data_IF_920023606431
#
_entry.id   IF_920023606431
#
_cell.length_a   1.000
_cell.length_b   1.000
_cell.length_c   1.000
_cell.angle_alpha   90.00
_cell.angle_beta   90.00
_cell.angle_gamma   90.00
#
_symmetry.space_group_name_H-M   'P 1'
#
loop_
_entity.id
_entity.type
_entity.pdbx_description
1 polymer ?
#
# COMPACT_ATOMS: atom_id res chain seq x y z
N UNK A 1 14.05 15.94 5.04
CA UNK A 1 12.92 16.69 5.29
C UNK A 1 12.59 16.13 7.10
N UNK A 2 12.22 16.84 8.00
CA UNK A 2 11.62 16.46 9.71
C UNK A 2 10.47 16.11 9.05
N UNK A 3 10.55 14.40 9.05
CA UNK A 3 8.87 14.49 9.48
C UNK A 3 8.42 14.04 10.37
N UNK A 4 7.17 14.63 10.84
CA UNK A 4 6.49 14.40 12.12
C UNK A 4 5.07 14.50 11.61
N UNK A 5 4.71 12.99 12.31
CA UNK A 5 3.41 12.94 12.52
C UNK A 5 2.04 13.80 12.83
N UNK A 6 1.12 13.75 12.36
CA UNK A 6 -0.26 15.18 12.14
C UNK A 6 -0.86 14.61 13.59
N UNK A 7 -0.92 12.96 13.49
CA UNK A 7 -1.95 11.92 14.89
C UNK A 7 -1.28 10.88 14.58
N UNK A 8 -0.77 10.38 15.79
CA UNK A 8 -0.02 9.49 16.41
C UNK A 8 -0.65 8.91 17.98
N UNK A 9 -0.35 7.37 17.95
CA UNK A 9 -0.88 6.88 19.48
C UNK A 9 -2.32 6.27 19.48
N UNK A 10 -2.92 6.43 20.42
CA UNK A 10 -4.01 6.42 21.16
C UNK A 10 -4.95 7.06 20.34
N UNK A 11 -4.44 8.47 20.15
CA UNK A 11 -5.70 9.17 19.24
C UNK A 11 -5.87 8.98 17.88
N UNK A 12 -4.87 8.61 17.26
CA UNK A 12 -4.87 8.05 15.93
C UNK A 12 -5.38 6.57 15.63
N UNK A 13 -5.23 5.63 16.69
CA UNK A 13 -6.45 4.30 16.91
C UNK A 13 -7.74 5.18 16.89
N UNK A 14 -8.11 5.41 18.01
CA UNK A 14 -9.34 6.13 18.52
C UNK A 14 -10.09 6.20 17.20
N UNK A 15 -9.40 7.61 15.95
CA UNK A 15 -10.27 8.37 15.20
C UNK A 15 -10.58 7.41 14.03
N UNK A 16 -9.00 6.30 14.20
CA UNK A 16 -9.61 5.16 12.74
C UNK A 16 -10.60 4.02 13.33
N UNK A 17 -10.81 3.65 14.83
CA UNK A 17 -11.88 3.13 14.97
C UNK A 17 -12.95 3.48 15.24
N UNK A 18 -13.17 4.61 15.61
CA UNK A 18 -14.44 5.68 16.35
C UNK A 18 -15.33 6.14 14.57
N UNK A 19 -14.15 6.53 13.64
CA UNK A 19 -14.80 6.98 12.96
C UNK A 19 -16.04 6.15 11.95
N UNK A 20 -16.90 6.64 11.63
CA UNK A 20 -18.40 6.00 10.99
C UNK A 20 -18.54 7.55 10.02
N UNK A 21 -18.99 6.51 8.65
CA UNK A 21 -19.60 7.28 7.72
C UNK A 21 -20.52 7.15 7.29
N UNK A 22 -20.88 7.80 6.46
CA UNK A 22 -22.21 7.60 5.75
C UNK A 22 -22.60 6.57 4.63
N UNK A 23 -23.01 5.91 3.91
CA UNK A 23 -23.49 5.11 3.13
C UNK A 23 -23.07 5.81 1.87
N UNK A 24 -21.41 5.39 0.56
CA UNK A 24 -21.00 6.00 -0.13
C UNK A 24 -19.86 6.38 -0.01
N UNK A 25 -19.22 7.23 1.29
CA UNK A 25 -17.86 6.77 1.40
C UNK A 25 -17.30 5.62 2.21
N UNK A 26 -15.47 6.19 1.90
CA UNK A 26 -14.80 5.13 2.87
C UNK A 26 -13.48 6.25 3.13
N UNK A 27 -12.76 6.19 3.98
CA UNK A 27 -11.87 6.91 4.55
C UNK A 27 -10.41 5.99 4.37
N UNK A 28 -9.09 7.20 4.25
CA UNK A 28 -8.17 6.53 4.14
C UNK A 28 -6.96 7.01 5.08
N UNK A 29 -6.05 6.38 5.62
CA UNK A 29 -5.07 7.39 6.75
C UNK A 29 -4.01 6.83 6.57
N UNK A 30 -2.85 7.24 6.11
CA UNK A 30 -1.90 7.00 5.73
C UNK A 30 -0.82 6.99 6.84
N UNK A 31 -0.09 5.45 7.02
CA UNK A 31 0.58 5.24 8.22
C UNK A 31 2.14 5.19 7.71
N UNK A 32 2.21 5.86 6.82
CA UNK A 32 4.27 6.13 6.21
C UNK A 32 4.58 4.72 5.23
N UNK A 33 5.39 5.03 4.38
CA UNK A 33 5.70 4.38 3.05
C UNK A 33 4.77 4.02 2.04
N UNK A 34 4.15 2.63 1.98
CA UNK A 34 3.03 2.44 1.23
C UNK A 34 1.96 2.00 1.99
N UNK A 35 2.09 2.40 3.42
CA UNK A 35 1.33 1.87 4.36
C UNK A 35 0.32 3.08 4.26
N UNK A 36 -1.25 2.12 4.20
CA UNK A 36 -2.43 2.71 3.95
C UNK A 36 -3.32 2.28 4.87
N UNK A 37 -4.21 2.39 5.67
CA UNK A 37 -5.30 2.33 6.50
C UNK A 37 -6.63 2.57 5.81
N UNK A 38 -7.58 1.78 5.36
CA UNK A 38 -8.36 2.15 4.58
C UNK A 38 -9.93 1.17 5.83
N UNK A 39 -10.75 2.29 5.46
CA UNK A 39 -12.62 2.02 6.24
C UNK A 39 -13.59 2.72 6.01
N UNK A 40 -14.54 1.69 5.77
CA UNK A 40 -15.67 1.09 4.78
C UNK A 40 -16.69 0.63 5.60
N UNK A 41 -17.88 0.99 5.84
CA UNK A 41 -19.10 0.88 6.42
C UNK A 41 -18.76 -0.82 7.69
N UNK A 42 -17.60 0.53 8.35
CA UNK A 42 -16.96 -0.57 9.68
C UNK A 42 -16.18 -1.42 9.48
N UNK A 43 -15.58 -2.13 8.25
CA UNK A 43 -14.76 -2.71 8.19
C UNK A 43 -13.13 -1.55 7.97
N UNK A 44 -12.33 -2.26 8.22
CA UNK A 44 -10.89 -2.13 8.11
C UNK A 44 -9.44 -3.18 7.43
N UNK A 45 -9.47 -1.99 6.62
CA UNK A 45 -8.27 -3.01 5.61
C UNK A 45 -6.77 -2.20 5.79
N UNK A 46 -5.64 -2.93 6.40
CA UNK A 46 -4.57 -2.63 5.91
C UNK A 46 -3.37 -2.53 4.78
N UNK A 47 -3.01 -1.73 3.89
CA UNK A 47 -1.97 -1.92 2.98
C UNK A 47 -0.50 -1.71 2.92
N UNK A 48 -0.14 -2.67 3.02
CA UNK A 48 1.44 -3.00 3.11
C UNK A 48 1.84 -2.24 4.38
N UNK A 49 1.44 -2.09 5.41
CA UNK A 49 1.81 -1.41 6.83
C UNK A 49 2.94 -1.92 7.85
N UNK A 50 4.11 -1.13 7.82
CA UNK A 50 5.01 -1.61 8.56
C UNK A 50 4.96 -0.49 10.45
N UNK A 51 4.56 -1.45 10.87
CA UNK A 51 4.65 -0.90 12.72
C UNK A 51 5.36 -1.32 13.06
N UNK A 52 6.61 -1.73 12.62
CA UNK A 52 8.01 -1.86 13.67
C UNK A 52 9.44 -1.31 13.19
N UNK A 53 10.45 -1.58 13.98
CA UNK A 53 11.65 -1.35 13.39
C UNK A 53 12.05 -1.86 12.02
N UNK A 54 12.81 -0.82 11.28
CA UNK A 54 13.61 -1.61 9.48
C UNK A 54 15.16 -0.88 10.28
N UNK A 55 15.55 -2.52 10.48
CA UNK A 55 16.94 -2.54 10.66
C UNK A 55 17.98 -2.50 9.68
N UNK A 56 18.92 -1.34 9.59
CA UNK A 56 20.38 -1.90 8.95
C UNK A 56 21.22 -2.84 8.82
N UNK A 57 22.17 -3.00 7.74
CA UNK A 57 23.20 -3.59 8.11
C UNK A 57 23.57 -4.15 9.13
N UNK A 58 24.08 -2.67 9.87
CA UNK A 58 24.81 -2.42 11.34
C UNK A 58 23.40 -3.06 12.82
N UNK A 59 22.24 -2.58 12.13
CA UNK A 59 21.26 -3.23 13.34
C UNK A 59 20.67 -1.88 13.57
N UNK A 60 20.32 -0.66 13.63
CA UNK A 60 20.54 0.33 13.55
C UNK A 60 18.51 1.01 12.67
N UNK A 61 18.10 1.05 13.05
CA UNK A 61 16.73 1.69 12.26
C UNK A 61 16.51 2.99 11.53
N UNK A 62 16.22 2.23 10.31
CA UNK A 62 16.51 3.29 9.11
C UNK A 62 15.74 4.03 8.64
N UNK A 63 14.01 4.10 9.85
CA UNK A 63 13.17 4.26 9.77
C UNK A 63 13.63 6.05 10.26
N UNK A 64 12.91 6.92 8.89
CA UNK A 64 12.91 8.83 9.87
C UNK A 64 12.14 8.91 10.78
N UNK A 65 11.41 8.51 11.13
CA UNK A 65 10.29 8.77 12.00
C UNK A 65 9.60 7.43 12.67
N UNK A 66 9.43 7.54 13.76
CA UNK A 66 8.98 6.87 14.78
C UNK A 66 7.79 5.82 14.31
N UNK A 67 7.45 4.76 14.77
CA UNK A 67 6.18 3.60 14.56
C UNK A 67 4.45 4.80 14.83
N UNK A 68 3.39 4.85 14.45
CA UNK A 68 2.45 5.56 14.96
C UNK A 68 2.09 4.66 16.05
N UNK A 69 1.84 3.79 16.41
CA UNK A 69 1.11 2.48 17.15
C UNK A 69 2.10 1.19 16.91
N UNK A 70 1.43 0.54 18.17
CA UNK A 70 1.85 -0.69 18.19
C UNK A 70 1.23 -1.69 17.32
N UNK A 71 1.61 -2.97 16.41
CA UNK A 71 0.98 -3.67 16.15
C UNK A 71 -0.25 -4.14 15.56
N UNK A 72 -0.85 -4.98 17.41
CA UNK A 72 -1.41 -5.50 18.22
C UNK A 72 -2.65 -4.50 18.84
N UNK A 73 -2.24 -3.16 18.57
CA UNK A 73 -3.93 -2.02 19.01
C UNK A 73 -4.46 -1.70 17.99
N UNK A 74 -4.03 -2.25 16.38
CA UNK A 74 -4.84 -1.44 15.30
C UNK A 74 -6.00 -2.95 15.10
N UNK A 75 -6.97 -3.04 14.90
CA UNK A 75 -8.05 -4.22 14.95
C UNK A 75 -8.17 -3.75 13.31
N UNK A 76 -7.43 -4.49 12.69
CA UNK A 76 -8.15 -4.22 10.99
C UNK A 76 -8.72 -5.99 11.01
N UNK A 77 -9.60 -5.95 9.90
CA UNK A 77 -10.18 -7.48 9.44
C UNK A 77 -9.31 -8.38 8.49
N UNK A 78 -8.40 -7.24 7.87
CA UNK A 78 -7.82 -7.63 6.26
C UNK A 78 -6.35 -6.79 6.50
N UNK A 79 -5.47 -7.67 6.30
CA UNK A 79 -3.77 -6.68 5.75
C UNK A 79 -3.79 -7.59 4.55
N UNK A 80 -3.38 -6.53 3.75
CA UNK A 80 -2.61 -6.86 2.16
C UNK A 80 -1.40 -6.53 1.98
N UNK A 81 -0.67 -7.58 1.58
CA UNK A 81 0.74 -7.22 1.33
C UNK A 81 1.60 -7.76 -0.20
N UNK A 82 1.50 -6.73 -0.59
CA UNK A 82 1.72 -6.47 -2.57
C UNK A 82 3.14 -7.36 -2.92
N UNK A 83 4.22 -7.87 -1.73
CA UNK A 83 5.55 -8.32 -2.14
C UNK A 83 6.22 -8.45 -0.75
N UNK A 84 7.44 -9.13 -0.87
CA UNK A 84 8.10 -9.68 0.25
C UNK A 84 9.25 -8.72 0.55
N UNK A 85 9.10 -7.62 -0.11
CA UNK A 85 10.28 -6.57 0.64
C UNK A 85 9.65 -6.31 2.78
N UNK A 86 10.81 -6.13 2.83
CA UNK A 86 10.51 -5.70 4.53
C UNK A 86 9.76 -4.42 5.03
N UNK A 87 9.48 -3.91 4.46
CA UNK A 87 9.11 -2.48 4.47
C UNK A 87 7.42 -2.73 3.55
N UNK A 88 6.68 -3.81 3.66
CA UNK A 88 5.76 -4.44 2.60
C UNK A 88 5.40 -5.52 3.16
N UNK A 89 6.07 -6.53 3.60
CA UNK A 89 5.49 -7.42 4.41
C UNK A 89 6.19 -7.77 5.57
N UNK A 90 6.28 -6.88 6.48
CA UNK A 90 6.69 -7.07 7.55
C UNK A 90 6.75 -7.47 8.86
N UNK A 91 7.16 -8.88 8.95
CA UNK A 91 7.37 -9.55 9.66
C UNK A 91 6.96 -9.46 11.24
N UNK A 92 7.46 -8.55 11.85
CA UNK A 92 7.06 -8.34 13.46
C UNK A 92 5.58 -7.32 13.43
N UNK A 93 4.90 -7.17 12.05
CA UNK A 93 3.62 -6.24 12.13
C UNK A 93 2.38 -7.00 11.70
N UNK A 94 2.93 -8.15 11.08
CA UNK A 94 2.03 -9.74 10.56
C UNK A 94 2.09 -10.28 11.87
N UNK A 95 2.64 -10.45 12.56
CA UNK A 95 2.72 -11.71 13.59
C UNK A 95 1.79 -10.96 14.73
N UNK A 96 2.37 -9.58 15.23
CA UNK A 96 1.50 -8.80 16.08
C UNK A 96 0.35 -8.80 15.81
N UNK A 97 -0.06 -7.75 14.69
CA UNK A 97 -1.82 -7.85 13.89
C UNK A 97 -2.43 -9.74 14.47
N UNK A 98 -1.79 -10.85 13.43
CA UNK A 98 -2.20 -12.22 14.02
C UNK A 98 -2.57 -12.59 15.06
N UNK A 99 -1.44 -12.54 15.87
CA UNK A 99 -1.42 -12.64 17.39
C UNK A 99 -3.08 -12.07 18.08
N UNK A 100 -2.82 -10.65 18.13
CA UNK A 100 -4.02 -9.82 18.60
C UNK A 100 -5.07 -10.16 17.48
N UNK A 101 -5.25 -10.63 16.67
CA UNK A 101 -6.59 -10.88 15.95
C UNK A 101 -6.78 -12.39 15.40
N UNK A 102 -7.29 -12.81 16.10
CA UNK A 102 -7.18 -14.53 15.20
C UNK A 102 -8.51 -14.94 14.38
N UNK A 103 -9.41 -13.07 13.96
CA UNK A 103 -10.26 -13.35 13.03
C UNK A 103 -9.49 -12.51 11.59
N UNK A 104 -8.05 -11.80 11.89
CA UNK A 104 -7.47 -11.08 11.15
C UNK A 104 -7.16 -12.38 9.71
N UNK A 105 -7.31 -11.49 8.72
CA UNK A 105 -7.06 -12.52 7.11
C UNK A 105 -6.07 -11.32 6.50
N UNK A 106 -4.70 -11.80 6.50
CA UNK A 106 -3.73 -11.80 5.37
C UNK A 106 -3.25 -12.23 4.13
N UNK A 107 -3.46 -11.34 3.63
CA UNK A 107 -3.63 -11.33 2.25
C UNK A 107 -2.52 -11.16 1.75
N UNK A 108 -1.33 -12.08 0.45
CA UNK A 108 -0.04 -11.67 -0.14
C UNK A 108 -0.12 -12.52 -1.31
N UNK A 109 1.08 -12.43 -1.57
CA UNK A 109 1.25 -13.25 -3.24
C UNK A 109 0.76 -14.72 -2.63
N UNK A 110 0.77 -15.93 -3.59
CA UNK A 110 0.74 -17.16 -3.50
C UNK A 110 2.29 -17.76 -2.90
N UNK A 111 3.13 -17.50 -3.97
CA UNK A 111 4.40 -17.60 -3.27
C UNK A 111 4.74 -16.76 -2.00
N UNK A 112 4.31 -16.74 -1.24
CA UNK A 112 4.44 -16.03 -0.19
C UNK A 112 4.12 -16.83 1.00
N UNK A 113 2.73 -17.39 0.75
CA UNK A 113 1.84 -17.98 1.79
C UNK A 113 2.86 -19.01 3.12
N UNK A 114 4.22 -19.60 2.34
CA UNK A 114 4.82 -20.20 2.93
C UNK A 114 5.62 -19.45 3.86
N UNK A 115 6.62 -18.81 3.27
CA UNK A 115 7.22 -17.32 3.79
C UNK A 115 6.11 -17.20 5.11
N UNK A 116 5.36 -16.76 5.26
CA UNK A 116 4.26 -15.90 6.25
C UNK A 116 4.02 -17.21 6.99
N UNK A 117 3.57 -18.24 6.83
CA UNK A 117 3.74 -19.47 7.62
C UNK A 117 5.10 -19.62 8.43
N UNK A 118 6.23 -19.54 7.91
CA UNK A 118 7.35 -19.17 8.77
C UNK A 118 7.34 -18.71 9.93
N UNK A 119 7.14 -17.19 9.31
CA UNK A 119 6.78 -16.20 10.68
C UNK A 119 6.14 -16.69 11.81
N UNK A 120 4.91 -17.60 11.52
CA UNK A 120 4.18 -17.73 12.81
C UNK A 120 2.94 -17.74 12.90
N UNK A 121 2.67 -17.09 11.91
CA UNK A 121 1.05 -16.91 10.88
C UNK A 121 0.27 -17.97 11.00
N UNK A 122 -0.68 -18.03 11.84
CA UNK A 122 -1.57 -19.49 11.63
C UNK A 122 -2.10 -19.56 10.18
N UNK A 123 -2.23 -20.65 9.35
CA UNK A 123 -2.12 -21.38 7.94
C UNK A 123 -4.01 -20.55 7.61
N UNK A 124 -4.88 -20.77 9.02
CA UNK A 124 -6.48 -20.35 8.59
C UNK A 124 -6.24 -18.62 8.57
N UNK A 125 -5.51 -17.96 8.92
CA UNK A 125 -5.11 -16.29 8.17
C UNK A 125 -4.95 -16.56 7.36
N UNK A 126 -4.16 -16.76 6.39
CA UNK A 126 -3.11 -16.71 5.49
C UNK A 126 -4.15 -16.88 4.09
N UNK A 127 -4.25 -15.34 3.00
CA UNK A 127 -4.84 -16.25 2.11
C UNK A 127 -4.16 -16.07 0.89
N UNK A 128 -3.63 -16.39 0.20
CA UNK A 128 -2.49 -16.79 -1.15
C UNK A 128 -3.77 -15.72 -2.45
N UNK A 129 -2.89 -14.84 -2.42
CA UNK A 129 -3.43 -14.52 -3.92
C UNK A 129 -3.18 -14.75 -5.12
N UNK A 130 -3.82 -14.53 -6.20
CA UNK A 130 -3.02 -15.26 -7.85
C UNK A 130 -3.61 -13.74 -8.70
N UNK A 131 -2.84 -13.50 -9.41
CA UNK A 131 -2.70 -12.60 -10.27
C UNK A 131 -4.15 -12.99 -11.11
N UNK A 132 -5.14 -11.44 -11.30
CA UNK A 132 -6.60 -11.68 -12.35
C UNK A 132 -7.47 -12.64 -11.44
N UNK A 133 -7.12 -13.43 -10.22
CA UNK A 133 -8.19 -14.00 -9.50
C UNK A 133 -8.71 -13.23 -8.54
N UNK A 134 -10.01 -13.20 -8.30
CA UNK A 134 -10.77 -12.20 -7.17
C UNK A 134 -11.42 -12.74 -6.39
N UNK A 135 -10.25 -12.14 -4.55
CA UNK A 135 -10.68 -12.61 -3.99
C UNK A 135 -12.45 -11.91 -3.42
N UNK A 136 -13.28 -12.86 -3.08
CA UNK A 136 -14.45 -12.12 -2.26
C UNK A 136 -14.43 -11.97 -0.62
N UNK A 137 -14.78 -10.84 0.08
CA UNK A 137 -14.62 -10.51 1.40
C UNK A 137 -16.15 -9.80 1.88
N UNK A 138 -16.59 -10.76 2.44
CA UNK A 138 -17.67 -10.21 2.98
C UNK A 138 -18.75 -10.41 1.48
N UNK A 139 -19.77 -9.55 1.73
CA UNK A 139 -20.53 -8.95 0.52
C UNK A 139 -20.40 -8.00 -0.67
N UNK A 140 -19.96 -7.03 0.37
CA UNK A 140 -19.26 -6.00 -1.10
C UNK A 140 -17.90 -5.83 -0.89
N UNK A 141 -16.86 -6.49 -0.21
CA UNK A 141 -15.09 -6.08 -0.92
C UNK A 141 -15.27 -7.50 -1.82
N UNK A 142 -14.20 -6.49 -2.72
CA UNK A 142 -13.70 -7.74 -3.48
C UNK A 142 -12.51 -6.96 -3.67
N UNK A 143 -11.38 -7.87 -3.72
CA UNK A 143 -9.82 -8.03 -4.06
C UNK A 143 -9.51 -8.20 -5.38
N UNK A 144 -9.30 -7.95 -6.34
CA UNK A 144 -8.61 -8.00 -7.70
C UNK A 144 -7.14 -8.20 -7.36
N UNK A 145 -6.16 -8.89 -7.18
CA UNK A 145 -4.75 -8.86 -7.64
C UNK A 145 -4.16 -8.87 -8.78
N UNK A 146 -3.33 -7.42 -9.32
CA UNK A 146 -2.82 -7.16 -10.57
C UNK A 146 -1.08 -7.51 -10.72
N UNK A 147 -0.81 -8.55 -11.46
CA UNK A 147 0.70 -8.37 -11.05
C UNK A 147 1.38 -7.13 -11.62
N UNK A 148 2.37 -7.09 -10.73
CA UNK A 148 3.06 -5.32 -11.37
C UNK A 148 4.70 -6.32 -11.37
N UNK A 149 5.54 -4.97 -11.87
CA UNK A 149 6.71 -5.24 -12.22
C UNK A 149 7.93 -4.13 -11.10
N UNK A 150 8.14 -5.14 -9.99
CA UNK A 150 9.37 -4.27 -9.69
C UNK A 150 10.60 -4.83 -10.07
N UNK A 151 10.74 -3.39 -11.13
CA UNK A 151 11.65 -3.61 -12.33
C UNK A 151 11.75 -4.58 -13.38
N UNK A 152 11.27 -5.44 -12.57
CA UNK A 152 10.73 -6.74 -13.64
C UNK A 152 9.67 -7.63 -13.06
N UNK A 153 8.97 -8.41 -14.15
CA UNK A 153 7.82 -9.35 -13.71
C UNK A 153 7.90 -10.23 -13.41
N UNK A 154 8.14 -11.18 -11.92
CA UNK A 154 8.67 -12.21 -11.32
C UNK A 154 7.71 -12.71 -11.26
N UNK A 155 7.59 -14.66 -11.74
CA UNK A 155 6.79 -15.40 -11.57
C UNK A 155 7.37 -16.72 -10.85
N UNK A 156 6.39 -17.35 -9.70
CA UNK A 156 6.91 -19.01 -9.18
C UNK A 156 6.84 -19.92 -9.93
N UNK A 157 7.44 -20.90 -9.80
CA UNK A 157 6.94 -21.89 -10.85
C UNK A 157 5.91 -22.38 -10.98
N UNK A 158 4.96 -22.38 -10.74
CA UNK A 158 3.47 -21.92 -10.82
C UNK A 158 2.84 -21.58 -11.92
N UNK A 159 3.19 -20.23 -11.93
CA UNK A 159 3.23 -18.80 -12.98
C UNK A 159 2.30 -17.94 -12.43
N UNK A 160 2.44 -17.94 -10.81
CA UNK A 160 1.98 -16.66 -9.95
C UNK A 160 2.76 -15.24 -9.84
N UNK A 161 2.42 -14.31 -9.96
CA UNK A 161 3.37 -13.28 -9.65
C UNK A 161 3.62 -13.16 -8.29
N UNK A 162 4.85 -13.02 -7.85
CA UNK A 162 5.59 -12.60 -6.90
C UNK A 162 5.23 -11.26 -6.32
N UNK A 163 5.13 -10.36 -7.23
CA UNK A 163 4.64 -9.01 -6.79
C UNK A 163 3.29 -8.79 -7.81
N UNK A 164 2.24 -8.24 -6.77
CA UNK A 164 0.95 -7.94 -6.98
C UNK A 164 0.19 -6.72 -6.14
N UNK A 165 -0.13 -5.89 -7.31
CA UNK A 165 -0.94 -4.58 -6.71
C UNK A 165 -2.37 -5.23 -6.56
N UNK A 166 -3.10 -4.44 -5.83
CA UNK A 166 -4.51 -4.94 -5.58
C UNK A 166 -5.28 -3.60 -6.50
N UNK A 167 -6.40 -3.93 -7.39
CA UNK A 167 -7.65 -3.23 -7.11
C UNK A 167 -8.41 -3.86 -6.35
N UNK A 168 -9.38 -2.79 -5.34
CA UNK A 168 -10.13 -3.02 -3.93
C UNK A 168 -11.39 -2.33 -4.85
N UNK A 169 -12.38 -3.26 -4.76
CA UNK A 169 -13.44 -2.64 -4.61
C UNK A 169 -14.52 -2.50 -3.41
N UNK A 170 -14.81 -1.30 -3.10
CA UNK A 170 -15.90 -1.56 -2.21
C UNK A 170 -17.03 -0.51 -2.22
N UNK A 171 -17.98 -1.58 -3.08
CA UNK A 171 -19.55 -1.65 -2.89
C UNK A 171 -19.04 -0.94 -4.50
N UNK A 172 -19.58 0.29 -5.01
CA UNK A 172 -19.03 1.01 -5.69
C UNK A 172 -17.77 1.97 -6.12
N UNK A 173 -17.17 2.30 -4.90
CA UNK A 173 -15.44 2.44 -5.70
C UNK A 173 -14.70 1.29 -5.70
N UNK A 174 -14.02 1.63 -6.60
CA UNK A 174 -12.26 1.47 -6.71
C UNK A 174 -11.05 1.47 -6.62
N UNK A 175 -10.54 1.17 -5.80
CA UNK A 175 -9.27 1.59 -5.45
C UNK A 175 -7.91 0.89 -5.85
N UNK A 176 -6.92 1.36 -6.54
CA UNK A 176 -5.64 0.63 -6.53
C UNK A 176 -4.65 1.03 -5.91
N UNK A 177 -3.95 0.04 -5.15
CA UNK A 177 -2.88 -0.06 -4.31
C UNK A 177 -1.54 -0.59 -4.96
N UNK A 178 -0.97 0.30 -5.72
CA UNK A 178 0.08 -0.74 -6.91
C UNK A 178 1.07 -1.03 -5.92
N UNK A 179 1.46 -1.18 -4.64
CA UNK A 179 2.61 -1.47 -4.20
C UNK A 179 3.73 -1.13 -5.01
N UNK A 180 5.22 -1.67 -4.74
CA UNK A 180 6.31 -1.24 -5.51
C UNK A 180 6.02 -1.80 -7.21
N UNK A 181 6.16 -0.88 -7.69
CA UNK A 181 6.29 -0.92 -9.34
C UNK A 181 6.81 -0.22 -10.17
N UNK A 182 7.41 -0.06 -11.23
CA UNK A 182 7.80 0.78 -12.66
C UNK A 182 6.34 0.75 -13.31
N UNK A 183 5.88 1.92 -14.19
CA UNK A 183 4.98 1.63 -15.07
C UNK A 183 5.50 0.60 -16.10
N UNK A 184 4.43 -0.43 -16.58
CA UNK A 184 4.36 -1.02 -17.62
C UNK A 184 3.27 -1.08 -18.68
N UNK A 185 3.41 -1.34 -20.27
CA UNK A 185 2.42 -1.22 -21.34
C UNK A 185 1.00 -2.58 -20.75
N UNK A 186 1.76 -3.42 -19.71
CA UNK A 186 0.86 -4.39 -19.64
C UNK A 186 0.08 -3.87 -18.27
N UNK A 187 0.48 -3.80 -17.40
CA UNK A 187 -0.07 -2.90 -16.01
C UNK A 187 -1.05 -1.75 -16.45
N UNK A 188 -0.90 -0.93 -17.35
CA UNK A 188 -1.24 0.05 -17.79
C UNK A 188 -2.92 -0.48 -18.65
N UNK A 189 -2.37 -1.61 -19.45
CA UNK A 189 -3.71 -2.12 -20.20
C UNK A 189 -4.63 -2.81 -18.97
N UNK A 190 -3.98 -3.75 -18.14
CA UNK A 190 -4.69 -4.35 -17.29
C UNK A 190 -6.28 -3.11 -16.42
N UNK A 191 -5.20 -2.01 -15.88
CA UNK A 191 -6.06 -1.24 -15.68
C UNK A 191 -7.11 -0.33 -16.13
N UNK A 192 -6.72 -0.17 -17.52
CA UNK A 192 -7.90 0.58 -18.33
C UNK A 192 -8.69 -0.43 -18.59
N UNK A 193 -8.70 -1.98 -18.78
CA UNK A 193 -9.42 -2.89 -18.60
C UNK A 193 -10.60 -2.79 -17.24
N UNK A 194 -10.19 -2.06 -16.20
CA UNK A 194 -10.91 -2.43 -14.96
C UNK A 194 -12.07 -0.89 -15.16
N UNK A 195 -11.73 -0.11 -16.35
CA UNK A 195 -13.06 1.49 -16.34
C UNK A 195 -12.49 2.25 -15.45
N UNK A 196 -11.52 2.99 -15.14
CA UNK A 196 -10.79 3.60 -14.33
C UNK A 196 -10.69 3.44 -13.01
N UNK A 197 -9.91 4.43 -12.05
CA UNK A 197 -10.11 3.61 -10.59
C UNK A 197 -10.57 5.18 -9.60
N UNK A 198 -11.43 5.07 -8.25
CA UNK A 198 -11.46 6.68 -7.80
C UNK A 198 -10.40 6.73 -7.15
N UNK A 199 -9.43 5.87 -6.94
CA UNK A 199 -8.12 6.40 -6.04
C UNK A 199 -7.01 5.41 -6.29
N UNK A 200 -6.15 6.02 -6.69
CA UNK A 200 -4.67 5.25 -6.86
C UNK A 200 -3.71 5.73 -6.40
N UNK A 201 -3.58 4.79 -5.37
CA UNK A 201 -2.23 4.71 -4.48
C UNK A 201 -0.70 4.30 -5.19
N UNK A 202 0.04 5.19 -5.56
CA UNK A 202 1.28 4.84 -6.36
C UNK A 202 2.56 5.12 -5.65
N UNK A 203 3.79 4.45 -6.08
CA UNK A 203 5.02 4.66 -5.02
C UNK A 203 5.83 6.02 -6.07
N UNK A 204 6.44 7.10 -5.53
CA UNK A 204 6.97 8.29 -6.35
C UNK A 204 8.64 8.11 -6.31
N UNK A 205 9.17 7.07 -5.13
CA UNK A 205 10.58 7.11 -4.91
C UNK A 205 11.67 6.73 -6.06
N UNK A 206 11.08 6.40 -7.12
CA UNK A 206 11.84 6.11 -8.46
C UNK A 206 13.03 5.11 -8.13
N UNK A 207 13.65 5.88 -9.54
CA UNK A 207 14.88 4.84 -9.22
C UNK A 207 15.79 5.47 -10.23
N UNK A 208 17.14 5.18 -10.30
CA UNK A 208 18.56 6.18 -10.12
C UNK A 208 19.78 4.98 -9.86
N UNK A 209 20.69 5.63 -10.62
CA UNK A 209 22.15 5.13 -10.04
C UNK A 209 22.44 4.81 -8.94
N UNK A 210 22.09 5.87 -8.41
CA UNK A 210 22.74 5.86 -6.73
C UNK A 210 22.09 5.01 -5.72
N UNK A 211 20.89 4.73 -6.09
CA UNK A 211 19.70 3.65 -5.73
C UNK A 211 20.35 2.23 -6.01
N UNK A 212 20.58 1.77 -7.36
CA UNK A 212 20.75 0.21 -8.04
C UNK A 212 22.15 0.17 -7.37
N UNK A 213 23.37 1.22 -7.38
CA UNK A 213 24.47 0.69 -6.77
C UNK A 213 24.60 0.33 -5.14
N UNK A 214 23.21 0.85 -4.29
CA UNK A 214 23.28 0.10 -2.86
C UNK A 214 22.41 -0.60 -3.09
N UNK A 215 21.72 -1.15 -4.39
CA UNK A 215 20.78 -2.56 -4.09
C UNK A 215 19.31 -2.07 -4.04
N UNK A 216 18.66 -0.98 -3.89
CA UNK A 216 17.69 -0.69 -3.95
C UNK A 216 16.77 -0.75 -5.49
N UNK A 217 16.07 -1.67 -5.21
CA UNK A 217 14.87 -2.16 -6.71
C UNK A 217 14.00 -0.88 -6.88
N UNK A 218 14.10 -0.39 -7.77
CA UNK A 218 13.18 1.02 -8.10
C UNK A 218 12.17 0.62 -8.30
N UNK A 219 10.79 1.61 -8.40
CA UNK A 219 9.90 2.56 -8.46
C UNK A 219 9.54 3.18 -9.94
N UNK A 220 8.44 3.32 -10.35
CA UNK A 220 7.81 4.48 -11.08
C UNK A 220 8.36 5.93 -10.08
N UNK A 221 8.60 7.05 -10.89
CA UNK A 221 9.33 8.31 -10.31
C UNK A 221 8.09 9.53 -10.38
N UNK A 222 7.96 10.11 -9.62
CA UNK A 222 6.98 11.13 -9.80
C UNK A 222 6.39 11.63 -11.38
N UNK A 223 7.24 11.76 -11.71
CA UNK A 223 6.97 11.73 -13.14
C UNK A 223 5.61 10.77 -14.41
N UNK A 224 6.32 9.43 -13.82
CA UNK A 224 6.09 8.29 -14.40
C UNK A 224 4.64 8.35 -13.29
N UNK A 225 4.62 8.71 -12.23
CA UNK A 225 3.32 8.55 -11.51
C UNK A 225 1.87 9.15 -11.89
N UNK A 226 2.35 10.48 -12.63
CA UNK A 226 1.85 11.24 -12.93
C UNK A 226 0.61 10.65 -14.15
N UNK A 227 2.02 10.26 -15.11
CA UNK A 227 1.38 10.02 -16.40
C UNK A 227 0.73 8.60 -16.29
N UNK A 228 1.07 8.15 -15.25
CA UNK A 228 0.38 6.76 -15.05
C UNK A 228 -1.24 6.52 -14.40
N UNK A 229 -1.54 7.83 -13.05
CA UNK A 229 -2.64 8.13 -12.98
C UNK A 229 -3.54 8.23 -14.38
N UNK A 230 -3.18 9.28 -15.14
CA UNK A 230 -3.77 9.89 -16.79
C UNK A 230 -4.28 8.43 -16.97
N UNK A 231 -3.02 8.01 -17.31
CA UNK A 231 -3.56 6.52 -18.10
C UNK A 231 -4.34 5.54 -17.88
N UNK A 232 -4.29 5.50 -16.25
CA UNK A 232 -5.31 4.40 -15.46
C UNK A 232 -6.73 4.84 -15.41
N UNK A 233 -7.04 6.28 -15.96
CA UNK A 233 -8.23 7.08 -15.34
C UNK A 233 -8.63 7.47 -14.29
N UNK A 234 -7.29 7.42 -13.38
CA UNK A 234 -7.64 7.89 -11.61
C UNK A 234 -8.18 8.88 -11.82
N UNK A 235 -9.21 9.18 -10.38
CA UNK A 235 -9.96 10.38 -9.84
C UNK A 235 -9.32 11.40 -8.99
N UNK A 236 -8.93 10.72 -8.17
CA UNK A 236 -7.96 11.13 -6.98
C UNK A 236 -6.57 10.16 -6.87
N UNK A 237 -5.06 10.85 -6.57
CA UNK A 237 -4.04 9.90 -6.83
C UNK A 237 -3.46 10.25 -5.40
N UNK A 238 -2.77 9.49 -5.05
CA UNK A 238 -2.17 9.63 -3.50
C UNK A 238 -0.56 9.36 -3.71
N UNK A 239 0.47 9.86 -3.57
CA UNK A 239 1.88 9.74 -3.89
C UNK A 239 1.91 8.74 -2.35
N UNK A 240 3.06 8.06 -2.69
CA UNK A 240 3.74 7.29 -1.44
C UNK A 240 5.13 6.77 -1.78
N UNK A 241 5.37 5.67 -0.70
CA UNK A 241 7.08 5.26 -1.09
C UNK A 241 7.57 6.46 -1.08
N UNK A 242 7.93 7.51 -0.43
CA UNK A 242 8.69 8.90 -0.41
C UNK A 242 9.69 9.39 1.03
N UNK A 243 8.64 8.74 2.12
CA UNK A 243 9.70 9.11 3.34
C UNK A 243 9.98 8.30 4.84
N UNK A 244 9.76 7.26 4.13
CA UNK A 244 10.20 6.19 5.65
C UNK A 244 12.05 6.25 5.61
N UNK A 245 12.43 5.45 4.10
CA UNK A 245 13.79 5.18 4.60
C UNK A 245 14.62 5.89 3.63
N UNK A 246 15.93 6.37 4.80
CA UNK A 246 16.86 7.41 4.49
C UNK A 246 17.69 6.80 3.20
N UNK A 247 17.91 7.77 2.48
CA UNK A 247 18.44 7.72 0.84
C UNK A 247 17.28 6.79 -0.09
N UNK A 248 16.13 6.80 0.52
CA UNK A 248 14.98 5.76 -0.97
C UNK A 248 14.26 6.93 -0.93
N UNK A 249 14.12 8.53 -0.39
CA UNK A 249 13.35 9.41 0.02
C UNK A 249 13.24 10.37 -1.58
N UNK A 250 11.91 10.96 -1.70
CA UNK A 250 11.65 11.91 -2.13
C UNK A 250 10.86 12.64 -2.13
N UNK A 251 10.88 14.26 -2.95
CA UNK A 251 9.88 15.06 -2.62
C UNK A 251 8.59 15.34 -3.20
N UNK A 252 7.60 15.02 -2.07
CA UNK A 252 6.59 14.77 -2.85
C UNK A 252 5.92 15.88 -3.66
N UNK A 253 6.20 17.19 -3.71
CA UNK A 253 6.24 18.31 -4.00
C UNK A 253 6.34 18.55 -5.34
N UNK A 254 7.53 17.22 -5.87
CA UNK A 254 7.72 17.14 -7.09
C UNK A 254 6.63 16.56 -8.16
N UNK A 255 5.74 15.80 -7.38
CA UNK A 255 4.67 14.94 -7.80
C UNK A 255 4.01 15.89 -8.12
N UNK A 256 3.38 16.81 -7.04
CA UNK A 256 2.91 17.94 -7.08
C UNK A 256 2.38 19.09 -8.41
N UNK A 257 3.97 19.14 -8.71
CA UNK A 257 4.50 19.94 -9.43
C UNK A 257 3.95 19.54 -11.10
N UNK A 258 4.27 18.23 -10.97
CA UNK A 258 3.89 17.54 -12.21
C UNK A 258 2.05 17.24 -12.49
N UNK A 259 1.88 17.06 -11.37
CA UNK A 259 0.01 17.26 -11.65
C UNK A 259 -0.62 18.27 -11.94
N UNK A 260 -0.02 19.34 -11.28
CA UNK A 260 -0.70 20.99 -11.67
C UNK A 260 0.11 21.37 -13.11
N UNK A 261 1.01 20.55 -14.11
CA UNK A 261 1.50 21.27 -15.06
C UNK A 261 1.02 19.99 -15.85
N UNK A 262 0.54 18.91 -15.66
CA UNK A 262 0.42 17.75 -17.47
C UNK A 262 -1.21 16.98 -16.92
N UNK A 263 -1.77 17.11 -15.62
CA UNK A 263 -2.96 16.76 -15.36
C UNK A 263 -3.64 17.49 -14.37
N UNK A 264 -3.85 19.03 -14.39
CA UNK A 264 -4.25 19.73 -13.94
C UNK A 264 -6.03 19.62 -13.75
N UNK A 265 -6.64 18.78 -14.62
CA UNK A 265 -7.93 18.47 -14.07
C UNK A 265 -8.03 17.06 -13.25
N UNK A 266 -6.72 16.61 -12.95
CA UNK A 266 -7.12 15.22 -11.87
C UNK A 266 -6.93 15.90 -10.49
N UNK A 267 -7.73 15.12 -9.58
CA UNK A 267 -6.76 15.35 -8.24
C UNK A 267 -5.90 14.37 -7.54
N UNK A 268 -5.23 15.63 -6.48
CA UNK A 268 -4.21 14.50 -5.32
C UNK A 268 -4.10 14.76 -4.27
N UNK A 269 -3.33 13.77 -3.95
CA UNK A 269 -3.62 13.95 -2.25
C UNK A 269 -2.27 13.97 -1.06
N UNK A 270 -1.58 14.80 -1.05
CA UNK A 270 -0.28 14.47 -0.15
C UNK A 270 -0.90 14.56 1.23
N UNK A 271 -0.89 13.13 1.51
CA UNK A 271 -0.78 12.87 3.27
C UNK A 271 0.17 13.71 3.93
N UNK A 272 -0.25 13.56 4.87
CA UNK A 272 0.92 13.78 6.31
C UNK A 272 0.90 12.65 7.11
N UNK A 273 1.80 12.02 7.98
CA UNK A 273 1.63 11.02 8.97
C UNK A 273 0.67 11.17 9.26
N UNK A 274 -0.54 10.05 9.58
CA UNK A 274 -1.33 9.92 10.52
C UNK A 274 -2.74 10.64 10.10
N UNK A 275 -2.44 11.29 9.10
CA UNK A 275 -3.97 12.12 8.44
C UNK A 275 -4.82 11.39 7.66
N UNK A 276 -6.08 11.61 8.05
CA UNK A 276 -7.13 10.88 7.73
C UNK A 276 -8.06 11.78 6.36
N UNK A 277 -8.62 11.40 4.88
CA UNK A 277 -9.10 11.62 4.27
C UNK A 277 -10.03 10.87 4.24
N UNK A 278 -11.52 11.82 3.84
CA UNK A 278 -12.44 11.05 3.44
C UNK A 278 -12.80 11.39 1.68
N UNK A 279 -13.34 10.32 1.01
CA UNK A 279 -13.67 10.13 -0.03
C UNK A 279 -14.77 9.76 -0.41
N UNK A 280 -15.38 10.09 -1.41
CA UNK A 280 -16.64 9.91 -1.68
C UNK A 280 -17.08 9.72 -3.51
#
# INVERSE_FOLDING_TARGET
MDYQWYKKGSALLQEIQDTQLPDGLFSLWYIGQMGMVVKWKGHILCLDPVLGAMPGPDGEDRRNYSVPFRSEELKAEYVLCTHAHGDHMHRETLVGMAQANPQLKVILPWSLVETARGFGIPQVQLLGACQDQELVLGDEIRITPVATAHETYRWDAEGHSETLGYLIRLGCHLLFHSGDTIVTPQLVAALRKAGGVDVAMLPINGRDLARNQRNIVGNMNAREACWFAEEIGADLTVPLHYDMIDGNQEDPLIFAAYMERYAPAKKYHIFRLGERCIVS
#
